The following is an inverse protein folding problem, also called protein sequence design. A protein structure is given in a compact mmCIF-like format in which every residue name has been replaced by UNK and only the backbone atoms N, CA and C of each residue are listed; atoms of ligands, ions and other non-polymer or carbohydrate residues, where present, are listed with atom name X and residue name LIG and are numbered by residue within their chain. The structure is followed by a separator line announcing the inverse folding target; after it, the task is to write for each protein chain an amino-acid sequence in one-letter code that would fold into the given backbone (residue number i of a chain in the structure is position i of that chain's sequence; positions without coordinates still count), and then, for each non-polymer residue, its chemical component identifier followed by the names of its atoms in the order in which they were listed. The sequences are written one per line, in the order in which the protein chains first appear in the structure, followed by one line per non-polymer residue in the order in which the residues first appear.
data_IF_493078697556
#
_entry.id   IF_493078697556
#
_cell.length_a   1.000
_cell.length_b   1.000
_cell.length_c   1.000
_cell.angle_alpha   90.00
_cell.angle_beta   90.00
_cell.angle_gamma   90.00
#
_symmetry.space_group_name_H-M   'P 1'
#
loop_
_entity.id
_entity.type
_entity.pdbx_description
1 polymer ?
#
# COMPACT_ATOMS: atom_id res chain seq x y z
N UNK A 1 1.11 61.51 -14.14
CA UNK A 1 -0.17 60.30 -14.74
C UNK A 1 0.66 59.02 -14.39
N UNK A 2 -0.42 58.14 -13.28
CA UNK A 2 -0.32 57.35 -12.20
C UNK A 2 0.33 56.00 -12.99
N UNK A 3 1.96 55.41 -12.38
CA UNK A 3 2.24 54.43 -12.81
C UNK A 3 1.71 53.29 -11.63
N UNK A 4 0.63 52.24 -11.90
CA UNK A 4 0.47 51.47 -11.15
C UNK A 4 1.21 50.32 -10.84
N UNK A 5 2.44 49.76 -10.27
CA UNK A 5 2.65 48.92 -10.26
C UNK A 5 2.18 47.68 -9.49
N UNK A 6 1.23 46.52 -9.80
CA UNK A 6 0.06 45.77 -9.00
C UNK A 6 1.53 44.29 -8.72
N UNK A 7 1.67 44.26 -7.58
CA UNK A 7 2.57 42.81 -7.43
C UNK A 7 1.78 41.66 -7.87
N UNK A 8 2.36 40.79 -8.47
CA UNK A 8 2.12 39.84 -8.98
C UNK A 8 1.59 38.79 -7.79
N UNK A 9 0.65 37.32 -8.48
CA UNK A 9 0.04 36.90 -7.33
C UNK A 9 1.12 35.81 -7.43
N UNK A 10 1.15 35.39 -6.57
CA UNK A 10 2.04 33.91 -6.41
C UNK A 10 1.45 32.55 -6.91
N UNK A 11 2.33 32.04 -7.53
CA UNK A 11 1.59 30.57 -8.15
C UNK A 11 0.79 29.79 -7.91
N UNK A 12 -0.05 29.61 -8.43
CA UNK A 12 -1.54 28.60 -7.38
C UNK A 12 -0.51 27.31 -7.60
N UNK A 13 -0.69 26.86 -6.31
CA UNK A 13 -0.28 25.03 -6.14
C UNK A 13 -1.68 24.32 -6.81
N UNK A 14 -0.63 23.11 -7.36
CA UNK A 14 -1.48 21.90 -7.96
C UNK A 14 -2.45 21.43 -7.27
N UNK A 15 -3.66 21.72 -8.34
CA UNK A 15 -4.96 21.43 -7.51
C UNK A 15 -4.95 20.03 -7.16
N UNK A 16 -5.70 19.86 -5.97
CA UNK A 16 -5.63 18.47 -5.29
C UNK A 16 -6.66 17.81 -6.56
N UNK A 17 -6.19 16.92 -7.06
CA UNK A 17 -7.22 15.50 -7.63
C UNK A 17 -8.59 15.64 -6.66
N UNK A 18 -9.99 16.07 -7.64
CA UNK A 18 -10.77 15.73 -6.96
C UNK A 18 -11.02 13.97 -6.29
N UNK A 19 -11.37 14.24 -4.82
CA UNK A 19 -11.86 12.70 -4.56
C UNK A 19 -13.26 12.23 -4.89
N UNK A 20 -13.02 11.26 -5.75
CA UNK A 20 -14.16 10.48 -6.55
C UNK A 20 -15.10 9.97 -5.43
N UNK A 21 -15.95 10.41 -5.06
CA UNK A 21 -17.34 9.88 -4.40
C UNK A 21 -17.22 9.08 -3.59
N UNK A 22 -15.93 9.46 -2.33
CA UNK A 22 -15.76 8.68 -1.34
C UNK A 22 -16.69 8.67 -0.31
N UNK A 23 -17.06 7.89 0.20
CA UNK A 23 -18.32 7.37 1.28
C UNK A 23 -17.88 7.60 2.55
N UNK A 24 -16.92 7.50 2.90
CA UNK A 24 -15.82 8.04 4.04
C UNK A 24 -14.88 9.31 4.28
N UNK A 25 -14.68 9.90 4.71
CA UNK A 25 -13.95 11.24 5.13
C UNK A 25 -13.15 11.49 5.60
N UNK A 26 -12.49 9.86 6.66
CA UNK A 26 -11.67 9.79 7.29
C UNK A 26 -10.17 9.25 6.52
N UNK A 27 -9.58 10.49 5.93
CA UNK A 27 -8.50 10.85 5.45
C UNK A 27 -7.20 10.57 6.28
N UNK A 28 -7.56 10.63 7.52
CA UNK A 28 -6.23 10.63 8.52
C UNK A 28 -6.24 9.58 9.43
N UNK A 29 -5.01 8.34 8.99
CA UNK A 29 -4.24 7.54 9.87
C UNK A 29 -3.50 6.74 9.02
N UNK A 30 -3.70 5.75 8.23
CA UNK A 30 -3.16 4.75 7.75
C UNK A 30 -1.62 5.51 6.64
N UNK A 31 -0.45 4.19 6.91
CA UNK A 31 0.61 4.82 5.98
C UNK A 31 0.46 4.73 4.77
N UNK A 32 0.93 5.32 3.57
CA UNK A 32 1.11 5.59 2.61
C UNK A 32 2.10 3.84 1.72
N UNK A 33 2.56 3.79 2.86
CA UNK A 33 3.85 2.55 2.40
C UNK A 33 3.40 1.22 3.08
N UNK A 34 3.56 -0.09 2.44
CA UNK A 34 4.13 0.38 1.12
C UNK A 34 3.12 0.37 -0.39
N UNK A 35 3.45 1.19 -1.13
CA UNK A 35 2.72 1.47 -2.23
C UNK A 35 2.05 0.79 -3.21
N UNK A 36 1.11 -0.08 -2.93
CA UNK A 36 0.44 -1.11 -3.40
C UNK A 36 0.33 -1.17 -5.03
N UNK A 37 -0.46 0.14 -5.58
CA UNK A 37 0.35 0.73 -6.96
C UNK A 37 1.47 0.06 -7.60
N UNK A 38 2.87 -0.08 -7.02
CA UNK A 38 3.79 -0.30 -7.46
C UNK A 38 3.74 -1.66 -7.57
N UNK A 39 3.46 -2.10 -6.50
CA UNK A 39 3.07 -3.74 -6.40
C UNK A 39 2.34 -4.49 -8.05
N UNK A 40 1.10 -3.28 -7.81
CA UNK A 40 0.32 -4.08 -9.29
C UNK A 40 1.14 -3.68 -10.67
N UNK A 41 1.92 -2.75 -10.54
CA UNK A 41 2.74 -2.85 -11.72
C UNK A 41 3.69 -3.21 -12.16
N UNK A 42 4.62 -3.72 -10.67
CA UNK A 42 5.62 -4.82 -10.75
C UNK A 42 5.43 -5.83 -11.38
N UNK A 43 3.81 -6.34 -11.05
CA UNK A 43 3.38 -7.66 -11.22
C UNK A 43 2.77 -8.11 -12.93
N UNK A 44 2.60 -6.79 -13.74
CA UNK A 44 2.35 -6.64 -14.75
C UNK A 44 3.62 -6.77 -15.16
N UNK A 45 4.34 -6.59 -15.03
CA UNK A 45 5.98 -6.78 -16.00
C UNK A 45 6.50 -7.81 -15.55
N UNK A 46 6.16 -8.53 -14.84
CA UNK A 46 6.65 -10.48 -14.28
C UNK A 46 5.72 -10.97 -15.44
N UNK A 47 4.37 -10.52 -15.34
CA UNK A 47 3.83 -11.09 -16.17
C UNK A 47 3.88 -10.99 -17.69
N UNK A 48 3.78 -9.68 -18.30
CA UNK A 48 4.20 -9.70 -19.48
C UNK A 48 5.88 -10.10 -19.78
N UNK A 49 6.94 -10.30 -18.65
CA UNK A 49 8.11 -11.18 -19.12
C UNK A 49 7.36 -12.56 -19.34
N UNK A 50 6.58 -13.34 -18.79
CA UNK A 50 6.07 -14.25 -19.03
C UNK A 50 5.25 -14.91 -20.10
N UNK A 51 4.61 -14.26 -20.74
CA UNK A 51 3.95 -13.54 -21.64
C UNK A 51 4.92 -13.25 -23.20
N UNK A 52 6.09 -13.13 -22.63
CA UNK A 52 7.02 -12.78 -23.40
C UNK A 52 6.68 -11.68 -24.47
N UNK A 53 6.44 -10.90 -23.95
CA UNK A 53 5.82 -8.94 -24.23
C UNK A 53 6.52 -7.90 -23.84
N UNK A 54 7.23 -8.42 -22.93
CA UNK A 54 8.21 -6.96 -21.93
C UNK A 54 8.92 -5.81 -22.85
N UNK A 55 8.98 -6.30 -23.93
CA UNK A 55 9.73 -5.26 -24.56
C UNK A 55 8.71 -3.84 -25.22
N UNK A 56 7.33 -3.84 -25.02
CA UNK A 56 6.13 -3.28 -25.33
C UNK A 56 5.80 -2.51 -24.14
N UNK A 57 6.64 -2.72 -23.11
CA UNK A 57 5.92 -1.96 -21.55
C UNK A 57 7.18 -1.23 -21.30
N UNK A 58 8.20 -0.98 -21.80
CA UNK A 58 9.20 -0.39 -21.78
C UNK A 58 9.49 1.06 -20.97
N UNK A 59 7.80 1.54 -21.03
CA UNK A 59 7.26 2.94 -20.42
C UNK A 59 7.36 2.79 -18.95
N UNK A 60 6.55 1.87 -18.59
CA UNK A 60 6.10 0.84 -17.97
C UNK A 60 7.65 0.59 -16.50
N UNK A 61 8.41 -0.10 -17.06
CA UNK A 61 9.73 -0.50 -16.27
C UNK A 61 10.34 0.79 -16.02
N UNK A 62 10.58 1.82 -17.06
CA UNK A 62 11.03 3.08 -16.40
C UNK A 62 10.41 3.73 -15.72
N UNK A 63 9.39 3.68 -15.62
CA UNK A 63 8.18 4.11 -14.23
C UNK A 63 8.65 3.67 -12.72
N UNK A 64 8.31 2.06 -13.17
CA UNK A 64 8.69 1.17 -12.10
C UNK A 64 9.99 1.54 -11.43
N UNK A 65 11.07 1.50 -12.17
CA UNK A 65 12.63 1.54 -11.91
C UNK A 65 12.72 3.00 -10.70
N UNK A 66 12.29 3.95 -11.08
CA UNK A 66 12.29 5.41 -11.06
C UNK A 66 11.76 5.34 -10.13
N UNK A 67 10.27 4.57 -9.31
CA UNK A 67 9.75 5.22 -8.62
C UNK A 67 10.74 4.25 -7.22
N UNK A 68 10.78 2.99 -7.57
CA UNK A 68 11.87 2.06 -6.92
C UNK A 68 13.26 2.95 -6.26
N UNK A 69 13.68 3.49 -7.14
CA UNK A 69 15.00 4.33 -7.28
C UNK A 69 14.72 5.79 -6.17
N UNK A 70 13.61 6.18 -6.60
CA UNK A 70 13.12 7.88 -5.96
C UNK A 70 12.33 7.93 -4.90
N UNK A 71 11.21 6.96 -5.11
CA UNK A 71 10.24 7.01 -3.94
C UNK A 71 10.73 6.29 -3.06
N UNK A 72 10.81 4.84 -2.92
CA UNK A 72 10.98 3.79 -2.44
C UNK A 72 12.81 3.96 -1.56
N UNK A 73 13.83 4.55 -2.64
CA UNK A 73 15.00 4.52 -2.53
C UNK A 73 15.35 3.32 -1.93
N UNK A 74 14.52 1.87 -2.41
CA UNK A 74 15.03 0.50 -2.23
C UNK A 74 15.89 -0.60 -3.11
N UNK A 75 17.31 -0.45 -2.49
CA UNK A 75 18.40 -0.87 -3.74
C UNK A 75 17.76 -2.67 -3.32
N UNK A 76 17.27 -2.88 -2.62
CA UNK A 76 17.04 -4.65 -2.51
C UNK A 76 16.21 -4.89 -3.27
N UNK A 77 14.71 -4.10 -3.55
CA UNK A 77 13.98 -4.84 -4.06
C UNK A 77 14.08 -4.14 -5.51
N UNK A 78 15.49 -3.43 -5.94
CA UNK A 78 15.80 -3.03 -7.00
C UNK A 78 16.65 -4.47 -7.68
N UNK A 79 17.51 -4.47 -6.71
CA UNK A 79 17.66 -6.07 -7.54
C UNK A 79 17.14 -7.28 -7.66
N UNK A 80 16.14 -7.29 -6.66
CA UNK A 80 15.07 -8.00 -6.84
C UNK A 80 14.84 -8.05 -8.07
N UNK A 81 13.65 -7.01 -8.73
CA UNK A 81 13.04 -7.08 -9.69
C UNK A 81 14.40 -7.16 -10.85
N UNK A 82 15.09 -6.48 -10.99
CA UNK A 82 15.83 -6.65 -11.81
C UNK A 82 16.38 -8.59 -12.19
N UNK A 83 16.84 -9.16 -11.06
CA UNK A 83 16.63 -10.27 -11.19
C UNK A 83 15.38 -10.97 -11.84
N UNK A 84 14.40 -10.93 -11.34
CA UNK A 84 13.44 -11.65 -11.89
C UNK A 84 12.79 -11.02 -13.47
N UNK A 85 13.58 -10.00 -13.99
CA UNK A 85 12.86 -9.78 -15.40
C UNK A 85 14.17 -10.05 -15.84
N UNK A 86 15.47 -9.76 -15.78
CA UNK A 86 16.35 -10.00 -16.98
C UNK A 86 17.58 -10.97 -16.36
N UNK A 87 16.93 -11.51 -15.09
CA UNK A 87 18.18 -12.80 -14.73
C UNK A 87 19.82 -11.94 -14.40
N UNK A 88 20.79 -12.72 -13.94
CA UNK A 88 21.90 -12.13 -13.52
C UNK A 88 22.48 -11.15 -14.53
N UNK A 89 23.40 -9.91 -14.52
CA UNK A 89 23.75 -9.23 -15.31
C UNK A 89 24.66 -9.58 -16.16
N UNK A 90 24.52 -9.78 -17.48
CA UNK A 90 25.14 -9.88 -18.79
C UNK A 90 25.37 -8.48 -19.10
N UNK A 91 27.21 -8.85 -20.13
CA UNK A 91 27.03 -7.07 -20.53
C UNK A 91 26.03 -6.72 -22.04
N UNK A 92 25.69 -8.12 -22.61
CA UNK A 92 24.51 -7.76 -23.33
C UNK A 92 22.72 -7.14 -22.33
N UNK A 93 22.56 -7.58 -21.43
CA UNK A 93 21.10 -6.76 -20.90
C UNK A 93 21.57 -5.90 -19.99
N UNK A 94 22.41 -5.16 -20.30
CA UNK A 94 23.32 -4.20 -19.62
C UNK A 94 22.23 -2.64 -20.27
N UNK A 95 22.11 -2.65 -20.94
CA UNK A 95 21.26 -1.81 -21.78
C UNK A 95 20.36 -1.27 -21.68
N UNK A 96 19.34 -2.58 -21.77
CA UNK A 96 17.91 -2.58 -21.72
C UNK A 96 16.66 -1.56 -20.50
N UNK A 97 17.84 -1.54 -19.88
CA UNK A 97 16.65 -0.84 -18.63
C UNK A 97 17.37 -0.32 -17.31
N UNK A 98 18.48 -0.54 -17.29
CA UNK A 98 19.39 -0.09 -16.11
C UNK A 98 19.77 1.31 -15.71
N UNK A 99 18.87 1.83 -15.19
CA UNK A 99 19.59 3.48 -14.94
C UNK A 99 20.59 3.74 -13.68
N UNK A 100 20.37 2.44 -12.79
CA UNK A 100 21.42 2.77 -11.94
C UNK A 100 22.24 1.53 -11.93
N UNK A 101 23.94 2.38 -11.58
CA UNK A 101 24.94 1.26 -11.57
C UNK A 101 24.99 0.30 -10.21
N UNK A 102 25.28 -0.32 -10.29
CA UNK A 102 26.00 -1.48 -8.78
C UNK A 102 26.79 -0.28 -7.60
N UNK A 103 27.15 0.78 -7.98
CA UNK A 103 27.83 1.54 -7.05
C UNK A 103 27.33 2.24 -6.42
N UNK A 104 26.23 3.13 -7.12
CA UNK A 104 24.43 3.87 -7.14
C UNK A 104 23.97 3.08 -6.36
N UNK A 105 23.71 1.74 -5.99
CA UNK A 105 23.15 0.81 -5.13
C UNK A 105 23.41 1.22 -4.16
N UNK A 106 24.83 0.55 -4.07
CA UNK A 106 25.63 0.32 -2.69
C UNK A 106 25.69 1.72 -1.94
N UNK A 107 25.76 3.00 -2.47
CA UNK A 107 25.54 4.81 -2.11
C UNK A 107 24.27 4.38 -1.75
N UNK A 108 23.40 4.23 -2.14
CA UNK A 108 22.09 4.37 -1.70
C UNK A 108 21.99 3.04 -0.12
N UNK A 109 22.27 1.68 -0.30
CA UNK A 109 22.44 1.00 0.74
C UNK A 109 23.13 1.78 2.31
N UNK A 110 23.97 2.52 1.91
CA UNK A 110 24.62 3.17 2.82
C UNK A 110 23.74 4.44 3.58
N UNK A 111 23.13 5.20 2.53
CA UNK A 111 22.16 6.42 2.91
C UNK A 111 21.43 5.50 3.91
N UNK A 112 20.68 4.74 3.38
CA UNK A 112 19.75 3.43 4.54
C UNK A 112 20.25 3.48 5.86
N UNK A 113 21.05 2.64 5.32
CA UNK A 113 22.04 2.31 7.17
C UNK A 113 22.18 3.78 7.99
N UNK A 114 22.73 4.58 7.16
CA UNK A 114 22.95 6.02 8.13
C UNK A 114 21.23 6.74 8.56
N UNK A 115 20.43 6.51 8.07
CA UNK A 115 18.92 7.03 8.21
C UNK A 115 18.51 6.19 9.02
N UNK A 116 18.69 4.64 8.98
CA UNK A 116 18.24 3.81 9.84
C UNK A 116 19.16 3.55 11.68
N UNK A 117 20.16 4.02 11.36
CA UNK A 117 21.07 4.26 12.45
C UNK A 117 20.39 5.59 13.40
N UNK A 118 20.18 6.54 13.00
CA UNK A 118 19.47 8.17 13.56
C UNK A 118 18.13 7.28 14.08
N UNK A 119 17.69 6.75 13.10
CA UNK A 119 16.22 6.61 14.04
C UNK A 119 16.15 5.53 14.81
N UNK A 120 16.81 4.73 15.03
CA UNK A 120 17.18 3.75 15.53
C UNK A 120 17.73 4.15 17.27
N UNK A 121 18.97 5.56 17.10
CA UNK A 121 19.16 6.37 18.13
C UNK A 121 18.01 7.49 18.69
N UNK A 122 17.38 7.64 17.84
CA UNK A 122 16.40 8.41 18.40
C UNK A 122 15.33 7.23 19.00
N UNK A 123 15.19 6.31 19.21
CA UNK A 123 14.08 5.14 19.64
C UNK A 123 15.14 5.26 21.05
N UNK A 124 16.47 4.95 21.04
CA UNK A 124 16.92 4.89 22.53
C UNK A 124 17.06 6.14 23.30
N UNK A 125 17.24 7.06 22.50
CA UNK A 125 16.76 8.44 23.28
C UNK A 125 16.12 8.56 23.54
N UNK A 126 13.84 8.56 23.01
CA UNK A 126 12.75 8.51 23.78
C UNK A 126 12.93 7.62 24.58
N UNK A 127 13.51 6.36 24.87
CA UNK A 127 13.71 5.03 26.04
C UNK A 127 14.20 5.78 27.12
N UNK A 128 15.59 6.58 26.91
CA UNK A 128 16.49 7.04 28.16
C UNK A 128 15.64 7.97 29.03
N UNK A 129 15.38 9.22 27.59
CA UNK A 129 15.26 10.66 28.00
C UNK A 129 13.59 10.89 28.03
N UNK A 130 12.97 10.23 27.70
CA UNK A 130 11.27 10.47 26.88
C UNK A 130 9.90 9.29 27.56
N UNK A 131 9.07 9.77 27.39
CA UNK A 131 7.89 9.19 27.47
C UNK A 131 7.27 7.74 26.73
N UNK A 132 6.71 6.96 27.23
CA UNK A 132 6.18 5.90 26.36
C UNK A 132 5.58 5.86 24.90
N UNK A 133 4.74 7.48 25.01
CA UNK A 133 4.31 7.88 23.81
C UNK A 133 5.37 8.30 22.74
N UNK A 134 6.21 8.80 23.13
CA UNK A 134 7.16 9.14 21.89
C UNK A 134 8.01 7.85 21.92
N UNK A 135 8.15 7.03 22.67
CA UNK A 135 9.08 5.61 22.02
C UNK A 135 8.04 5.19 21.16
N UNK A 136 6.79 4.87 21.02
CA UNK A 136 5.99 4.41 20.30
C UNK A 136 6.37 4.91 18.94
N UNK A 137 5.95 6.53 18.96
CA UNK A 137 6.22 7.40 17.94
C UNK A 137 7.34 7.08 17.08
N UNK A 138 8.37 7.25 18.11
CA UNK A 138 9.88 6.83 17.34
C UNK A 138 9.45 5.63 16.44
N UNK A 139 8.81 4.14 17.33
CA UNK A 139 9.10 2.93 16.95
C UNK A 139 8.32 2.88 15.21
N UNK A 140 7.29 3.67 15.45
CA UNK A 140 6.45 3.79 14.40
C UNK A 140 7.48 4.71 12.92
N UNK A 141 7.84 5.33 13.11
CA UNK A 141 8.73 6.00 12.30
C UNK A 141 9.76 5.00 12.00
N UNK A 142 10.46 4.21 12.90
CA UNK A 142 11.37 2.90 12.31
C UNK A 142 10.49 1.93 11.39
N UNK A 143 9.46 1.57 12.01
CA UNK A 143 9.04 0.43 11.16
C UNK A 143 8.51 1.03 9.56
N UNK A 144 7.85 2.22 9.70
CA UNK A 144 6.98 2.72 7.93
C UNK A 144 8.56 3.06 7.54
N UNK A 145 9.41 3.29 8.15
CA UNK A 145 10.81 3.75 7.16
C UNK A 145 11.45 2.20 6.44
N UNK A 146 11.23 1.58 7.42
CA UNK A 146 11.39 -0.21 7.19
C UNK A 146 10.95 -0.23 6.39
N UNK A 147 9.52 -0.26 6.25
CA UNK A 147 8.55 -0.63 4.96
C UNK A 147 8.56 -0.33 3.62
N UNK A 148 9.25 1.23 3.40
CA UNK A 148 9.70 2.05 2.35
C UNK A 148 10.66 1.05 1.74
N UNK A 149 11.49 1.64 2.54
CA UNK A 149 13.11 1.68 2.18
C UNK A 149 14.04 0.05 2.26
N UNK A 150 13.47 -0.87 3.20
CA UNK A 150 14.15 -1.70 3.93
C UNK A 150 13.46 -3.51 3.11
N UNK A 151 14.46 -4.21 3.27
CA UNK A 151 14.00 -5.48 2.85
C UNK A 151 12.90 -6.68 3.90
N UNK A 152 11.84 -6.92 3.43
CA UNK A 152 11.04 -7.60 4.27
C UNK A 152 11.08 -8.22 5.29
N UNK A 153 11.88 -8.84 5.37
CA UNK A 153 12.12 -9.11 7.35
C UNK A 153 12.37 -7.89 8.10
N UNK A 154 13.21 -7.37 7.57
CA UNK A 154 13.58 -6.00 8.61
C UNK A 154 12.53 -5.15 9.03
N UNK A 155 11.75 -4.63 8.04
CA UNK A 155 10.59 -4.57 7.97
C UNK A 155 9.37 -5.09 8.83
N UNK A 156 9.34 -6.48 8.62
CA UNK A 156 8.05 -7.69 9.70
C UNK A 156 9.21 -7.38 11.04
N UNK A 157 9.97 -7.30 11.58
CA UNK A 157 10.67 -7.60 12.93
C UNK A 157 10.38 -5.84 13.18
N UNK A 158 10.64 -4.84 12.83
CA UNK A 158 10.40 -3.77 13.07
C UNK A 158 9.05 -3.44 13.70
N UNK A 159 8.05 -4.32 12.49
CA UNK A 159 6.64 -3.80 12.91
C UNK A 159 6.68 -5.19 14.59
N UNK A 160 6.88 -6.66 14.44
CA UNK A 160 7.08 -7.05 15.63
C UNK A 160 7.39 -6.40 17.05
N UNK A 161 8.76 -5.58 16.65
CA UNK A 161 9.46 -4.72 18.13
C UNK A 161 8.17 -3.90 18.21
N UNK A 162 7.68 -2.94 17.46
CA UNK A 162 6.59 -2.17 17.56
C UNK A 162 4.96 -3.03 18.19
N UNK A 163 4.98 -4.07 18.10
CA UNK A 163 3.79 -4.55 18.88
C UNK A 163 4.06 -5.32 19.95
N UNK A 164 5.28 -5.18 20.23
CA UNK A 164 5.80 -6.02 22.11
C UNK A 164 5.88 -4.76 23.15
N UNK A 165 5.81 -3.36 22.64
CA UNK A 165 5.59 -2.32 23.23
C UNK A 165 4.57 -2.38 24.14
N UNK A 166 4.87 -2.24 25.77
CA UNK A 166 3.59 -3.04 26.64
C UNK A 166 2.48 -1.63 26.72
N UNK A 167 3.06 -0.72 26.40
CA UNK A 167 1.64 0.42 26.71
C UNK A 167 1.26 1.06 25.08
N UNK A 168 1.02 0.40 24.31
CA UNK A 168 0.28 0.58 22.84
C UNK A 168 -1.09 0.10 22.99
N UNK A 169 -1.38 1.22 22.48
CA UNK A 169 -2.97 0.91 22.60
C UNK A 169 -3.36 0.16 21.40
N UNK A 170 -4.63 -0.49 21.64
CA UNK A 170 -5.40 -1.53 20.80
C UNK A 170 -5.74 -1.06 19.18
N UNK A 171 -6.09 0.45 19.26
CA UNK A 171 -5.96 1.45 17.69
C UNK A 171 -4.34 1.00 16.82
N UNK A 172 -3.84 1.35 18.05
CA UNK A 172 -2.23 1.54 17.22
C UNK A 172 -1.84 -0.06 16.95
N UNK A 173 -1.84 -1.19 17.34
CA UNK A 173 -1.80 -2.65 17.31
C UNK A 173 -2.75 -2.78 15.97
N UNK A 174 -3.95 -2.55 15.84
CA UNK A 174 -4.46 -3.07 14.77
C UNK A 174 -4.12 -2.48 13.19
N UNK A 175 -3.51 -0.93 13.72
CA UNK A 175 -2.82 -0.64 12.44
C UNK A 175 -1.63 -0.71 12.15
N UNK A 176 -0.77 -1.27 13.30
CA UNK A 176 1.00 -1.81 13.28
C UNK A 176 0.16 -3.69 12.61
N UNK A 177 -0.47 -3.88 12.73
CA UNK A 177 -0.87 -5.25 12.32
C UNK A 177 -1.11 -5.17 10.91
N UNK A 178 -1.96 -4.52 10.57
CA UNK A 178 -2.64 -3.66 9.04
C UNK A 178 -1.46 -3.35 8.05
N UNK A 179 -0.43 -2.96 8.47
CA UNK A 179 0.96 -2.13 8.31
C UNK A 179 1.35 -3.32 7.82
N UNK A 180 1.97 -4.52 8.64
CA UNK A 180 2.44 -6.21 8.85
C UNK A 180 1.89 -6.35 7.78
N UNK A 181 0.65 -6.50 7.38
CA UNK A 181 -0.07 -7.49 6.78
C UNK A 181 -0.08 -6.94 5.05
N UNK A 182 0.04 -5.54 5.18
CA UNK A 182 0.62 -4.82 3.48
C UNK A 182 1.66 -5.68 3.10
N UNK A 183 2.77 -5.30 4.00
CA UNK A 183 4.49 -5.55 3.94
C UNK A 183 4.40 -6.82 3.10
N UNK A 184 3.36 -7.81 3.82
CA UNK A 184 3.68 -9.65 3.46
C UNK A 184 3.19 -9.13 1.96
N UNK A 185 1.93 -8.71 2.03
CA UNK A 185 1.46 -8.93 0.74
C UNK A 185 2.20 -8.56 -0.55
N UNK A 186 2.56 -7.23 -0.47
CA UNK A 186 3.68 -6.89 -1.09
C UNK A 186 4.40 -7.76 -1.84
N UNK A 187 5.36 -8.31 -0.71
CA UNK A 187 5.81 -9.14 -1.14
C UNK A 187 5.48 -10.66 -1.93
N UNK A 188 4.23 -11.20 -1.84
CA UNK A 188 3.69 -11.95 -1.75
C UNK A 188 4.03 -12.91 -1.20
N UNK A 189 4.14 -13.02 0.22
CA UNK A 189 3.66 -13.63 1.11
C UNK A 189 2.77 -13.78 2.07
N UNK A 190 1.24 -14.63 1.01
CA UNK A 190 0.06 -14.56 1.81
C UNK A 190 0.04 -15.12 2.97
N UNK A 191 0.73 -16.48 3.62
CA UNK A 191 0.61 -17.13 4.94
C UNK A 191 0.65 -15.45 5.81
N UNK A 192 1.67 -15.26 6.01
CA UNK A 192 2.28 -13.74 6.97
C UNK A 192 1.33 -13.14 7.27
N UNK A 193 0.56 -12.67 5.77
CA UNK A 193 -0.62 -11.53 5.92
C UNK A 193 -1.84 -12.37 6.25
N UNK A 194 -2.12 -13.47 6.23
CA UNK A 194 -3.37 -13.96 6.76
C UNK A 194 -3.18 -13.45 8.50
N UNK A 195 -2.12 -14.44 9.16
CA UNK A 195 -1.94 -14.32 10.58
C UNK A 195 -1.35 -12.61 11.07
N UNK A 196 -1.49 -12.07 10.23
CA UNK A 196 -1.34 -10.77 11.04
C UNK A 196 -2.75 -10.32 10.78
N UNK A 197 -3.73 -10.64 9.75
CA UNK A 197 -5.18 -10.30 9.49
C UNK A 197 -5.75 -10.85 10.76
N UNK A 198 -5.57 -12.32 11.52
CA UNK A 198 -6.28 -12.92 12.11
C UNK A 198 -5.95 -12.36 13.61
N UNK A 199 -4.55 -11.94 13.74
CA UNK A 199 -4.00 -11.50 15.07
C UNK A 199 -5.10 -9.94 15.00
N UNK A 200 -5.11 -8.68 14.02
CA UNK A 200 -6.05 -8.09 14.24
C UNK A 200 -7.27 -8.06 14.48
N UNK A 201 -7.58 -8.91 13.36
CA UNK A 201 -9.41 -9.61 13.72
C UNK A 201 -9.63 -9.86 15.26
N UNK A 202 -8.70 -10.87 15.67
CA UNK A 202 -8.85 -11.26 17.00
C UNK A 202 -9.00 -9.75 18.23
N UNK A 203 -7.96 -8.66 18.06
CA UNK A 203 -7.52 -7.25 19.15
C UNK A 203 -9.30 -6.44 18.55
N UNK A 204 -9.54 -6.47 17.03
CA UNK A 204 -11.04 -5.68 16.52
C UNK A 204 -12.23 -6.35 17.57
N UNK A 205 -12.05 -7.49 17.73
CA UNK A 205 -13.23 -8.39 18.56
C UNK A 205 -13.63 -8.69 19.63
N UNK A 206 -12.17 -8.81 20.67
CA UNK A 206 -12.11 -9.14 21.72
C UNK A 206 -11.69 -7.86 22.87
N UNK A 207 -11.55 -6.82 22.40
CA UNK A 207 -11.29 -5.65 23.13
C UNK A 207 -12.38 -4.46 22.88
N UNK A 208 -12.87 -3.88 23.79
CA UNK A 208 -13.06 -2.44 23.18
C UNK A 208 -12.76 -1.74 22.10
N UNK A 209 -11.55 -1.91 21.58
CA UNK A 209 -10.77 -1.16 20.90
C UNK A 209 -10.29 -0.72 19.38
N UNK A 210 -11.33 -1.52 18.88
CA UNK A 210 -11.61 -0.91 17.25
C UNK A 210 -12.53 -0.27 17.24
N UNK A 211 -11.91 1.31 16.63
CA UNK A 211 -12.65 1.74 16.32
C UNK A 211 -13.56 1.49 14.72
N UNK A 212 -14.59 2.28 14.92
CA UNK A 212 -15.54 1.56 13.58
C UNK A 212 -15.09 1.68 12.15
N UNK A 213 -14.20 2.77 12.11
CA UNK A 213 -13.18 3.17 10.91
C UNK A 213 -12.20 1.72 10.85
N UNK A 214 -11.70 1.29 11.74
CA UNK A 214 -10.66 0.42 11.76
C UNK A 214 -11.48 -1.54 11.61
N UNK A 215 -12.49 -1.32 11.67
CA UNK A 215 -13.09 -2.65 11.51
C UNK A 215 -13.17 -2.52 10.29
N UNK A 216 -13.87 -1.22 9.69
CA UNK A 216 -14.35 -1.54 8.45
C UNK A 216 -13.00 -1.59 7.31
N UNK A 217 -11.94 -0.81 7.63
CA UNK A 217 -10.68 -0.85 6.84
C UNK A 217 -10.03 -2.57 7.13
N UNK A 218 -10.29 -3.34 8.17
CA UNK A 218 -9.82 -4.63 8.33
C UNK A 218 -10.99 -5.65 7.45
N UNK A 219 -11.95 -5.16 7.34
CA UNK A 219 -13.22 -6.12 6.41
C UNK A 219 -12.56 -6.24 4.89
N UNK A 220 -12.03 -4.87 4.68
CA UNK A 220 -11.27 -4.68 2.96
C UNK A 220 -10.61 -5.63 2.89
N UNK A 221 -9.20 -5.83 4.17
CA UNK A 221 -8.09 -6.35 4.16
C UNK A 221 -8.57 -7.79 4.14
N UNK A 222 -9.37 -8.53 4.63
CA UNK A 222 -10.06 -9.88 4.88
C UNK A 222 -10.72 -10.10 3.17
N UNK A 223 -11.52 -9.33 3.34
CA UNK A 223 -12.04 -9.44 1.53
C UNK A 223 -10.93 -9.90 0.70
N UNK A 224 -10.09 -8.92 0.45
CA UNK A 224 -9.09 -9.21 -0.25
C UNK A 224 -7.97 -10.38 -0.19
N UNK A 225 -7.95 -10.67 0.74
CA UNK A 225 -7.41 -11.67 1.30
C UNK A 225 -8.14 -13.34 0.85
N UNK A 226 -9.25 -13.01 1.25
CA UNK A 226 -10.33 -14.32 0.43
C UNK A 226 -10.27 -14.36 -0.82
N UNK A 227 -10.13 -13.44 -1.07
CA UNK A 227 -10.22 -13.59 -3.08
C UNK A 227 -9.01 -14.02 -3.67
N UNK A 228 -7.38 -13.81 -3.12
CA UNK A 228 -6.55 -14.26 -3.25
C UNK A 228 -6.29 -15.65 -3.07
N UNK A 229 -7.20 -15.95 -1.89
CA UNK A 229 -7.70 -17.89 -1.40
C UNK A 229 -8.37 -18.28 -2.45
N UNK A 230 -9.12 -17.55 -3.36
CA UNK A 230 -10.15 -18.04 -4.17
C UNK A 230 -11.50 -18.40 -3.61
N UNK A 231 -11.47 -17.86 -2.58
CA UNK A 231 -12.81 -18.03 -1.65
C UNK A 231 -13.55 -16.82 -2.30
N UNK A 232 -14.31 -16.41 -3.36
CA UNK A 232 -15.06 -15.96 -3.90
C UNK A 232 -15.78 -15.46 -3.65
N UNK A 233 -17.33 -16.44 -3.15
CA UNK A 233 -17.87 -16.68 -2.45
C UNK A 233 -18.68 -15.65 -0.91
N UNK A 234 -17.13 -15.97 -0.48
CA UNK A 234 -17.11 -15.05 1.12
C UNK A 234 -16.29 -13.90 1.05
N UNK A 235 -15.79 -13.58 -0.27
CA UNK A 235 -15.12 -12.42 -0.72
C UNK A 235 -16.15 -11.16 -0.97
N UNK A 236 -17.21 -12.07 -2.19
CA UNK A 236 -18.29 -11.04 -2.95
C UNK A 236 -18.97 -10.55 -1.86
N UNK A 237 -19.80 -11.67 -0.97
CA UNK A 237 -20.54 -10.77 0.05
C UNK A 237 -19.37 -9.97 1.30
N UNK A 238 -18.50 -10.04 1.30
CA UNK A 238 -17.80 -8.96 2.43
C UNK A 238 -17.49 -7.88 1.82
N UNK A 239 -17.12 -7.91 0.32
CA UNK A 239 -16.67 -6.68 -0.31
C UNK A 239 -18.08 -5.70 -0.62
N UNK A 240 -18.96 -6.46 -1.27
CA UNK A 240 -20.38 -5.77 -1.50
C UNK A 240 -21.04 -4.68 -0.03
N UNK A 241 -20.84 -5.31 1.13
CA UNK A 241 -20.87 -4.81 2.10
C UNK A 241 -20.34 -3.38 2.44
N UNK A 242 -18.78 -3.46 1.96
CA UNK A 242 -18.11 -2.18 2.45
C UNK A 242 -17.68 -1.21 1.30
N UNK A 243 -18.66 -1.74 0.78
CA UNK A 243 -19.15 -0.58 -0.76
C UNK A 243 -19.09 1.05 -0.26
N UNK A 244 -20.69 0.95 0.89
CA UNK A 244 -20.71 2.43 1.63
C UNK A 244 -20.14 2.82 2.19
N UNK A 245 -19.02 2.22 3.20
CA UNK A 245 -18.23 2.65 4.16
C UNK A 245 -16.37 2.49 4.00
N UNK A 246 -16.55 2.25 2.56
CA UNK A 246 -14.64 1.96 2.03
C UNK A 246 -14.04 3.81 2.26
N UNK A 247 -12.95 3.22 3.31
CA UNK A 247 -11.88 3.90 3.93
C UNK A 247 -10.78 3.49 3.77
N UNK A 248 -10.67 2.01 2.82
CA UNK A 248 -9.28 1.82 2.47
C UNK A 248 -8.48 2.36 1.34
N UNK A 249 -7.72 3.47 1.25
CA UNK A 249 -7.07 3.79 0.23
C UNK A 249 -5.59 3.63 0.16
N UNK A 250 -5.27 2.62 1.10
CA UNK A 250 -3.63 2.48 0.88
C UNK A 250 -3.89 1.26 0.35
N UNK A 251 -4.60 0.05 0.54
CA UNK A 251 -4.86 -1.15 -0.65
C UNK A 251 -4.67 -0.98 -1.64
N UNK A 252 -5.85 0.03 -2.30
CA UNK A 252 -6.06 -0.07 -3.29
C UNK A 252 -7.45 1.41 -3.60
N UNK A 253 -7.83 1.94 -5.33
CA UNK A 253 -8.24 3.05 -4.97
C UNK A 253 -9.66 2.59 -5.17
N UNK A 254 -10.63 3.23 -4.87
CA UNK A 254 -12.34 3.32 -4.76
C UNK A 254 -12.57 2.60 -5.89
N UNK A 255 -12.47 3.00 -7.20
CA UNK A 255 -12.63 2.46 -8.41
C UNK A 255 -12.18 1.30 -8.72
N UNK A 256 -10.91 1.24 -7.93
CA UNK A 256 -10.72 -0.71 -8.73
C UNK A 256 -11.50 -1.46 -7.68
N UNK A 257 -11.80 -0.93 -6.28
CA UNK A 257 -12.09 -1.75 -5.71
C UNK A 257 -14.10 -1.86 -5.92
N UNK A 258 -14.62 -1.03 -6.66
CA UNK A 258 -15.74 -1.25 -7.03
C UNK A 258 -15.81 -2.38 -8.32
N UNK A 259 -14.89 -2.30 -8.83
CA UNK A 259 -14.74 -3.03 -9.97
C UNK A 259 -14.48 -4.37 -9.35
N UNK A 260 -13.63 -4.71 -8.43
CA UNK A 260 -13.46 -6.27 -7.84
C UNK A 260 -14.66 -6.81 -7.10
N UNK A 261 -15.89 -5.38 -6.80
CA UNK A 261 -16.86 -5.76 -6.35
C UNK A 261 -17.41 -6.26 -7.08
N UNK A 262 -17.72 -5.84 -8.48
CA UNK A 262 -18.60 -6.12 -9.43
C UNK A 262 -18.36 -7.48 -10.43
N UNK A 263 -16.99 -7.38 -10.20
CA UNK A 263 -16.76 -8.97 -10.75
C UNK A 263 -16.37 -10.33 -10.10
N UNK A 264 -16.67 -9.68 -8.48
CA UNK A 264 -16.89 -10.91 -8.01
C UNK A 264 -18.24 -11.26 -7.62
N UNK A 265 -18.88 -10.25 -7.83
CA UNK A 265 -20.78 -10.27 -7.15
C UNK A 265 -21.01 -10.93 -8.82
N UNK A 266 -20.56 -11.08 -10.11
CA UNK A 266 -21.19 -10.85 -10.78
C UNK A 266 -21.89 -12.88 -11.48
N UNK A 267 -20.57 -13.44 -10.68
CA UNK A 267 -20.80 -14.77 -10.79
C UNK A 267 -21.76 -15.72 -9.82
N UNK A 268 -22.06 -14.53 -8.12
CA UNK A 268 -22.08 -15.12 -7.22
C UNK A 268 -23.70 -14.97 -6.58
N UNK A 269 -24.61 -13.32 -7.34
CA UNK A 269 -25.58 -12.81 -6.72
C UNK A 269 -26.23 -13.71 -7.64
N UNK A 270 -27.50 -13.49 -7.23
CA UNK A 270 -29.57 -14.03 -8.27
C UNK A 270 -29.62 -12.57 -8.80
N UNK A 271 -30.05 -13.02 -10.17
CA UNK A 271 -30.32 -11.70 -11.17
C UNK A 271 -31.07 -10.52 -10.33
N UNK A 272 -32.17 -10.80 -9.74
CA UNK A 272 -32.82 -9.89 -9.26
C UNK A 272 -31.60 -8.81 -7.83
N UNK A 273 -31.00 -9.30 -7.05
CA UNK A 273 -30.07 -9.18 -6.24
C UNK A 273 -28.30 -8.11 -7.04
N UNK A 274 -28.61 -8.68 -8.42
CA UNK A 274 -27.36 -8.13 -8.81
C UNK A 274 -27.94 -7.08 -9.49
N UNK A 275 -29.42 -6.57 -10.31
CA UNK A 275 -30.01 -5.46 -10.51
C UNK A 275 -29.99 -4.33 -9.70
N UNK A 276 -30.15 -4.79 -8.30
CA UNK A 276 -30.56 -3.83 -7.22
C UNK A 276 -29.35 -3.36 -6.86
N UNK A 277 -28.34 -3.99 -6.47
CA UNK A 277 -26.83 -4.12 -5.95
C UNK A 277 -25.58 -3.00 -6.45
N UNK A 278 -25.94 -3.80 -7.67
CA UNK A 278 -24.42 -3.61 -8.86
C UNK A 278 -25.18 -2.78 -10.08
N UNK A 279 -26.11 -2.80 -11.08
CA UNK A 279 -26.92 -1.90 -12.02
C UNK A 279 -27.04 -0.99 -11.61
N UNK A 280 -28.19 -1.16 -10.64
CA UNK A 280 -28.77 0.34 -10.33
C UNK A 280 -28.10 1.16 -8.97
N UNK A 281 -26.76 0.37 -8.77
CA UNK A 281 -26.28 1.55 -7.44
C UNK A 281 -26.06 2.28 -7.23
N UNK A 282 -25.54 3.29 -6.47
CA UNK A 282 -25.39 4.79 -6.88
C UNK A 282 -24.30 5.01 -6.64
N UNK A 283 -22.76 4.19 -5.91
CA UNK A 283 -21.87 4.03 -6.05
C UNK A 283 -21.00 3.50 -6.96
N UNK A 284 -21.39 2.55 -8.02
CA UNK A 284 -21.46 2.13 -9.09
C UNK A 284 -21.44 2.70 -9.84
N UNK A 285 -22.47 3.62 -9.96
CA UNK A 285 -22.81 4.18 -11.20
C UNK A 285 -21.93 5.63 -11.26
N UNK A 286 -21.70 6.30 -10.01
CA UNK A 286 -20.84 7.00 -9.63
C UNK A 286 -19.41 6.75 -10.31
N UNK A 287 -18.85 5.72 -9.78
CA UNK A 287 -17.51 5.54 -10.87
C UNK A 287 -17.78 4.69 -12.19
N UNK A 288 -18.45 4.20 -13.04
CA UNK A 288 -18.88 4.15 -14.40
C UNK A 288 -18.87 5.10 -15.03
N UNK A 289 -18.81 6.70 -14.84
CA UNK A 289 -18.66 7.41 -15.86
C UNK A 289 -16.77 7.92 -15.79
N UNK A 290 -16.16 7.26 -14.64
CA UNK A 290 -14.75 7.57 -15.02
C UNK A 290 -13.94 6.15 -15.26
N UNK A 291 -14.55 4.98 -15.44
CA UNK A 291 -13.82 4.38 -16.25
C UNK A 291 -14.63 3.12 -16.74
N UNK A 292 -13.93 2.96 -18.29
CA UNK A 292 -14.78 2.29 -19.32
C UNK A 292 -15.40 1.23 -18.74
N UNK A 293 -17.05 0.95 -18.56
CA UNK A 293 -18.01 0.13 -18.08
C UNK A 293 -17.98 -0.57 -19.69
N UNK A 294 -17.30 -2.39 -19.78
CA UNK A 294 -17.63 -2.74 -20.77
C UNK A 294 -18.95 -3.34 -21.18
#
# INVERSE_FOLDING_TARGET
MADSTAPAKPPVAPKKDKTLGQPSASEETASLYPKMDLCQKMHRLTAAKHAGTLDSLLELQTEVFTAIAVDLVNPSLYRRLQLELYGAPTPSNAAAALKLTTDDLDQLQVKQEKELATLEAAVTDAQENAGDMEVVDARVKVARFAAQSLAENVALDAYEKLLDVPKLSSGKKIDALMEQARVASFYKDTSRADDCIARADKIANEGSGGDWDRRNRLKVYKALQRLLHRDMQAAAEALLSCIATFSCNEICSYGDFIVYTMLTNLLHLKRPELKVKIIDGPEVLSVANHKPVV
#
